data_IF_367306055048
#
_entry.id   IF_367306055048
#
_cell.length_a   1.000
_cell.length_b   1.000
_cell.length_c   1.000
_cell.angle_alpha   90.00
_cell.angle_beta   90.00
_cell.angle_gamma   90.00
#
_symmetry.space_group_name_H-M   'P 1'
#
loop_
_entity.id
_entity.type
_entity.pdbx_description
1 polymer ?
#
# COMPACT_ATOMS: atom_id res chain seq x y z
N UNK A 1 -5.31 -11.98 12.57
CA UNK A 1 -4.98 -11.08 11.57
C UNK A 1 -3.56 -10.99 11.45
N UNK A 2 -2.85 -11.13 10.52
CA UNK A 2 -1.12 -10.00 10.24
C UNK A 2 -1.02 -9.82 9.13
N UNK A 3 -0.73 -8.33 9.00
CA UNK A 3 -0.39 -7.42 7.54
C UNK A 3 1.34 -7.72 6.88
N UNK A 4 0.98 -8.59 5.80
CA UNK A 4 2.16 -9.12 5.02
C UNK A 4 2.09 -8.32 4.08
N UNK A 5 2.10 -6.53 3.32
CA UNK A 5 2.26 -6.17 2.74
C UNK A 5 3.65 -5.44 1.59
N UNK A 6 4.45 -5.97 2.30
CA UNK A 6 5.94 -5.24 1.40
C UNK A 6 6.58 -6.09 0.39
N UNK A 7 6.15 -5.38 -0.87
CA UNK A 7 6.67 -5.70 -2.22
C UNK A 7 8.38 -5.94 -1.84
N UNK A 8 8.25 -7.70 -2.32
CA UNK A 8 9.76 -8.14 -1.61
C UNK A 8 10.55 -7.57 -2.65
N UNK A 9 11.91 -7.61 -2.78
CA UNK A 9 13.07 -7.82 -3.36
C UNK A 9 13.00 -9.62 -3.79
N UNK A 10 14.14 -9.96 -4.53
CA UNK A 10 14.44 -11.06 -4.79
C UNK A 10 15.40 -11.57 -3.74
N UNK A 11 15.66 -10.92 -2.92
CA UNK A 11 16.56 -11.52 -1.64
C UNK A 11 15.66 -12.11 -0.43
N UNK A 12 14.27 -11.08 -0.31
CA UNK A 12 13.60 -11.69 -0.08
C UNK A 12 13.22 -13.10 -0.45
N UNK A 13 12.93 -13.45 -0.65
CA UNK A 13 12.50 -14.78 -1.61
C UNK A 13 12.26 -16.27 -1.23
N UNK A 14 13.88 -16.00 -0.70
CA UNK A 14 14.39 -16.92 0.02
C UNK A 14 14.50 -17.26 1.36
N UNK A 15 13.78 -16.41 2.33
CA UNK A 15 13.97 -16.60 3.52
C UNK A 15 12.40 -16.83 4.14
N UNK A 16 11.47 -15.62 2.95
CA UNK A 16 10.15 -15.43 3.36
C UNK A 16 9.62 -16.66 4.60
N UNK A 17 9.04 -17.85 3.75
CA UNK A 17 8.73 -18.85 4.22
C UNK A 17 9.00 -19.27 5.96
N UNK A 18 10.40 -19.20 5.96
CA UNK A 18 10.97 -19.82 6.99
C UNK A 18 10.58 -18.65 7.59
N UNK A 19 10.83 -17.35 7.41
CA UNK A 19 10.62 -16.30 8.19
C UNK A 19 9.45 -15.99 9.15
N UNK A 20 8.31 -16.80 7.73
CA UNK A 20 6.71 -16.65 8.18
C UNK A 20 6.42 -17.60 8.86
N UNK A 21 6.89 -19.09 9.12
CA UNK A 21 6.60 -20.22 9.26
C UNK A 21 6.19 -19.75 10.49
N UNK A 22 6.99 -19.50 11.90
CA UNK A 22 6.91 -18.84 13.21
C UNK A 22 5.37 -18.07 13.65
N UNK A 23 4.58 -17.38 12.70
CA UNK A 23 3.54 -16.65 12.76
C UNK A 23 2.40 -17.55 11.97
N UNK A 24 2.47 -18.44 11.15
CA UNK A 24 1.81 -19.51 10.84
C UNK A 24 1.48 -20.47 11.96
N UNK A 25 2.35 -20.52 12.72
CA UNK A 25 2.50 -21.79 14.20
C UNK A 25 1.58 -21.04 15.37
N UNK A 26 1.53 -19.58 15.31
CA UNK A 26 0.60 -19.04 16.17
C UNK A 26 -0.73 -18.74 15.69
N UNK A 27 -1.23 -20.11 15.19
CA UNK A 27 -2.46 -20.15 14.42
C UNK A 27 -3.47 -18.49 14.52
N UNK A 28 -2.98 -17.52 13.22
CA UNK A 28 -3.87 -16.94 13.04
C UNK A 28 -4.60 -17.14 11.93
N UNK A 29 -6.04 -16.54 12.43
CA UNK A 29 -7.46 -17.37 11.00
C UNK A 29 -7.25 -17.01 9.81
N UNK A 30 -6.42 -15.78 9.63
CA UNK A 30 -6.35 -15.25 7.99
C UNK A 30 -4.79 -14.00 7.66
N UNK A 31 -4.01 -14.36 6.72
CA UNK A 31 -3.26 -13.69 6.11
C UNK A 31 -3.74 -12.67 5.35
N UNK A 32 -3.13 -11.09 5.53
CA UNK A 32 -3.28 -10.25 4.81
C UNK A 32 -1.96 -10.20 4.05
N UNK A 33 -2.47 -10.17 2.63
CA UNK A 33 -1.32 -10.22 1.62
C UNK A 33 -1.39 -9.71 0.33
N UNK A 34 -0.26 -8.95 -0.53
CA UNK A 34 -0.57 -7.99 -1.70
C UNK A 34 -0.21 -8.28 -2.72
N UNK A 35 1.07 -9.55 -2.17
CA UNK A 35 2.23 -9.97 -3.82
C UNK A 35 1.45 -10.97 -4.25
N UNK A 36 1.36 -10.81 -5.77
CA UNK A 36 1.00 -12.48 -5.95
C UNK A 36 1.98 -13.66 -5.99
N UNK A 37 3.17 -13.42 -6.45
CA UNK A 37 4.32 -14.27 -6.09
C UNK A 37 3.94 -14.71 -5.22
N UNK A 38 3.97 -14.07 -3.85
CA UNK A 38 4.60 -14.17 -2.04
C UNK A 38 3.39 -14.98 -1.58
N UNK A 39 1.64 -14.53 -2.56
CA UNK A 39 0.57 -15.39 -2.21
C UNK A 39 0.56 -16.76 -2.42
N UNK A 40 0.72 -16.61 -3.44
CA UNK A 40 1.82 -18.25 -4.58
C UNK A 40 2.33 -19.18 -3.79
N UNK A 41 3.75 -18.69 -3.39
CA UNK A 41 4.31 -19.27 -2.35
C UNK A 41 3.71 -19.85 -0.87
N UNK A 42 2.50 -18.95 -0.23
CA UNK A 42 2.07 -19.20 1.06
C UNK A 42 1.40 -20.00 0.72
N UNK A 43 -0.16 -19.74 -0.56
CA UNK A 43 -0.54 -21.57 -1.09
C UNK A 43 0.12 -22.71 -1.05
N UNK A 44 1.22 -22.72 -1.80
CA UNK A 44 2.04 -23.92 -1.68
C UNK A 44 2.75 -24.38 -0.32
N UNK A 45 3.23 -23.42 0.23
CA UNK A 45 3.40 -24.19 1.56
C UNK A 45 2.53 -24.27 2.67
N UNK A 46 1.67 -23.80 2.93
CA UNK A 46 0.34 -23.60 3.81
C UNK A 46 -1.02 -23.58 3.04
N UNK A 47 -1.25 -24.41 2.48
CA UNK A 47 -2.39 -24.77 1.87
C UNK A 47 -3.83 -24.34 2.70
N UNK A 48 -3.72 -24.64 4.16
CA UNK A 48 -5.09 -24.31 5.21
C UNK A 48 -4.92 -22.85 5.64
N UNK A 49 -4.21 -22.30 5.12
CA UNK A 49 -4.14 -20.86 5.55
C UNK A 49 -5.30 -19.72 4.34
N UNK A 50 -5.60 -19.27 5.35
CA UNK A 50 -6.84 -18.27 4.53
C UNK A 50 -6.05 -16.95 4.10
N UNK A 51 -6.29 -16.34 2.96
CA UNK A 51 -5.72 -15.32 2.47
C UNK A 51 -6.79 -14.14 2.11
N UNK A 52 -6.77 -13.19 2.47
CA UNK A 52 -7.52 -11.71 2.47
C UNK A 52 -6.67 -11.09 1.90
N UNK A 53 -6.96 -10.26 0.87
CA UNK A 53 -6.33 -9.45 -0.38
C UNK A 53 -6.54 -8.20 0.08
N UNK A 54 -4.97 -7.67 0.38
CA UNK A 54 -4.88 -6.31 0.88
C UNK A 54 -5.16 -5.35 -0.03
N UNK A 55 -5.68 -3.80 0.13
CA UNK A 55 -5.83 -2.58 -0.58
C UNK A 55 -4.82 -2.38 -1.64
N UNK A 56 -3.55 -2.77 -1.03
CA UNK A 56 -2.40 -2.62 -1.87
C UNK A 56 -2.55 -3.19 -2.72
N UNK A 57 -3.05 -4.31 -2.87
CA UNK A 57 -2.96 -4.99 -4.55
C UNK A 57 -4.12 -4.14 -5.49
N UNK A 58 -4.61 -3.35 -5.15
CA UNK A 58 -5.43 -2.19 -6.11
C UNK A 58 -6.65 -2.93 -6.40
N UNK A 59 -7.51 -3.66 -6.00
CA UNK A 59 -8.75 -3.82 -6.50
C UNK A 59 -9.91 -3.06 -6.51
N UNK A 60 -10.03 -3.07 -7.96
CA UNK A 60 -10.71 -1.83 -8.34
C UNK A 60 -11.70 -2.07 -9.07
N UNK A 61 -11.70 -3.52 -9.61
CA UNK A 61 -13.27 -4.08 -10.64
C UNK A 61 -13.42 -5.41 -10.28
N UNK A 62 -14.82 -5.87 -11.02
CA UNK A 62 -14.73 -7.31 -10.57
C UNK A 62 -14.26 -7.82 -11.58
N UNK A 63 -13.00 -7.69 -12.01
CA UNK A 63 -12.33 -9.01 -13.41
C UNK A 63 -11.40 -8.85 -12.10
N UNK A 64 -10.48 -8.08 -11.33
CA UNK A 64 -9.68 -8.43 -10.52
C UNK A 64 -9.78 -9.40 -9.37
N UNK A 65 -11.25 -8.86 -8.92
CA UNK A 65 -12.02 -9.18 -7.77
C UNK A 65 -12.30 -11.38 -8.28
N UNK A 66 -12.68 -11.21 -9.32
CA UNK A 66 -12.75 -12.64 -9.72
C UNK A 66 -11.71 -13.48 -10.07
N UNK A 67 -10.62 -12.94 -10.20
CA UNK A 67 -9.06 -13.48 -10.72
C UNK A 67 -8.44 -13.89 -9.27
N UNK A 68 -8.37 -13.12 -8.40
CA UNK A 68 -8.20 -13.66 -7.03
C UNK A 68 -9.25 -14.45 -6.12
N UNK A 69 -10.32 -14.77 -6.39
CA UNK A 69 -11.04 -15.67 -6.25
C UNK A 69 -10.79 -16.80 -6.90
N UNK A 70 -10.24 -16.75 -8.03
CA UNK A 70 -9.75 -18.18 -8.65
C UNK A 70 -8.33 -18.59 -8.54
N UNK A 71 -7.56 -17.76 -7.75
CA UNK A 71 -6.58 -17.82 -7.28
C UNK A 71 -6.59 -18.54 -5.91
N UNK A 72 -8.37 -18.55 -5.30
CA UNK A 72 -8.27 -18.99 -4.33
C UNK A 72 -8.83 -18.45 -2.88
N UNK A 73 -8.31 -16.99 -2.84
CA UNK A 73 -8.35 -16.08 -1.82
C UNK A 73 -9.85 -16.13 -1.16
N UNK A 74 -9.98 -16.11 -0.46
CA UNK A 74 -11.16 -15.91 0.80
C UNK A 74 -12.24 -14.74 0.53
N UNK A 75 -11.08 -13.46 0.80
CA UNK A 75 -11.78 -12.01 1.07
C UNK A 75 -10.77 -11.41 0.24
N UNK A 76 -11.57 -10.01 -0.35
CA UNK A 76 -10.65 -8.82 -0.73
C UNK A 76 -11.24 -7.37 0.18
N UNK A 77 -10.05 -6.89 0.30
CA UNK A 77 -10.20 -5.57 1.12
C UNK A 77 -10.24 -4.45 -0.21
N UNK A 78 -11.51 -4.04 -0.62
CA UNK A 78 -11.86 -3.25 -1.32
C UNK A 78 -10.80 -1.97 -2.06
N UNK A 79 -10.55 -1.10 -3.15
CA UNK A 79 -9.90 0.10 -2.87
C UNK A 79 -10.64 0.98 -2.22
N UNK A 80 -10.49 2.56 -1.31
CA UNK A 80 -11.24 2.90 -1.02
C UNK A 80 -11.42 4.56 -2.19
N UNK A 81 -11.06 4.41 -3.13
CA UNK A 81 -11.17 4.91 -4.08
C UNK A 81 -12.42 4.62 -5.22
N UNK A 82 -13.17 3.85 -4.85
CA UNK A 82 -14.39 2.94 -5.48
C UNK A 82 -15.78 3.78 -4.88
N UNK A 83 -16.72 3.95 -5.66
CA UNK A 83 -17.87 4.09 -5.28
C UNK A 83 -18.98 3.27 -5.21
N UNK A 84 -19.73 3.58 -4.03
CA UNK A 84 -20.91 2.06 -3.66
C UNK A 84 -21.62 1.70 -5.17
N UNK A 85 -21.59 2.32 -5.85
CA UNK A 85 -22.26 1.54 -7.41
C UNK A 85 -21.44 0.70 -8.02
N UNK A 86 -20.24 1.02 -8.01
CA UNK A 86 -19.00 -0.21 -7.78
C UNK A 86 -19.08 -1.04 -7.71
N UNK A 87 -19.18 -0.66 -6.52
CA UNK A 87 -18.86 -1.99 -5.23
C UNK A 87 -20.22 -2.87 -5.04
N UNK A 88 -21.46 -2.07 -5.48
CA UNK A 88 -22.30 -3.25 -5.48
C UNK A 88 -22.45 -4.03 -6.68
N UNK A 89 -21.74 -3.04 -7.91
CA UNK A 89 -21.55 -3.95 -8.81
C UNK A 89 -20.57 -5.57 -9.13
N UNK A 90 -19.54 -5.27 -8.18
CA UNK A 90 -18.98 -5.79 -7.46
C UNK A 90 -19.03 -7.28 -7.06
N UNK A 91 -20.15 -6.62 -5.92
CA UNK A 91 -20.80 -8.07 -5.36
C UNK A 91 -21.74 -8.72 -6.21
N UNK A 92 -22.28 -7.98 -7.07
CA UNK A 92 -23.27 -9.02 -7.97
C UNK A 92 -22.59 -9.44 -9.28
N UNK A 93 -21.34 -9.30 -9.58
CA UNK A 93 -20.19 -10.28 -10.33
C UNK A 93 -19.92 -11.29 -9.82
N UNK A 94 -19.12 -10.65 -8.47
CA UNK A 94 -18.59 -12.24 -7.84
C UNK A 94 -19.49 -12.39 -6.55
N UNK A 95 -20.25 -13.00 -6.20
CA UNK A 95 -21.09 -13.21 -5.42
C UNK A 95 -20.66 -14.01 -4.18
N UNK A 96 -19.65 -14.93 -4.65
CA UNK A 96 -19.07 -16.04 -3.66
C UNK A 96 -17.98 -15.47 -2.92
N UNK A 97 -17.57 -14.02 -3.36
CA UNK A 97 -16.51 -13.64 -2.76
C UNK A 97 -16.79 -12.59 -1.58
N UNK A 98 -16.13 -12.93 -0.68
CA UNK A 98 -16.18 -11.59 0.63
C UNK A 98 -15.56 -10.53 0.45
N UNK A 99 -16.19 -9.27 0.57
CA UNK A 99 -15.70 -8.04 0.36
C UNK A 99 -15.71 -7.04 1.31
N UNK A 100 -14.87 -6.56 1.71
CA UNK A 100 -14.07 -5.81 2.43
C UNK A 100 -13.77 -3.96 2.43
N UNK A 101 -14.59 -3.47 3.32
CA UNK A 101 -14.63 -1.76 2.35
C UNK A 101 -14.40 -0.76 3.60
N UNK A 102 -13.44 -0.01 3.48
CA UNK A 102 -13.34 0.95 4.69
C UNK A 102 -14.19 2.13 4.48
N UNK A 103 -15.32 2.18 5.77
CA UNK A 103 -16.43 3.42 5.69
C UNK A 103 -15.54 4.50 6.36
N UNK A 104 -14.52 4.14 7.19
CA UNK A 104 -13.85 5.78 7.76
C UNK A 104 -12.41 5.26 7.97
N UNK A 105 -11.77 6.55 7.47
CA UNK A 105 -9.98 6.63 7.40
C UNK A 105 -9.44 7.22 7.19
N UNK A 106 -7.91 6.92 7.27
CA UNK A 106 -7.19 8.21 6.29
C UNK A 106 -6.86 7.91 4.69
N UNK A 107 -8.05 8.99 4.63
CA UNK A 107 -7.57 8.75 2.67
C UNK A 107 -6.20 9.13 2.94
N UNK A 108 -5.22 8.65 1.78
CA UNK A 108 -3.95 8.78 1.31
C UNK A 108 -4.28 9.36 0.18
N UNK A 109 -3.28 10.62 0.08
CA UNK A 109 -3.29 11.33 -1.27
C UNK A 109 -2.41 10.24 -2.57
N UNK A 110 -2.00 9.38 -2.14
CA UNK A 110 -1.28 8.56 -2.98
C UNK A 110 -2.22 7.33 -3.06
N UNK A 111 -2.41 6.67 -4.40
CA UNK A 111 -2.90 5.44 -5.00
C UNK A 111 -2.65 4.44 -3.89
N UNK A 112 -4.09 3.23 -3.30
CA UNK A 112 -3.58 2.33 -2.29
C UNK A 112 -2.12 2.38 -1.62
N UNK A 113 -1.80 3.56 -0.69
CA UNK A 113 -0.97 3.92 -0.05
C UNK A 113 0.45 3.48 -0.44
N UNK A 114 0.66 4.13 -2.09
CA UNK A 114 2.10 3.55 -2.59
C UNK A 114 2.38 5.22 -2.32
N UNK A 115 2.95 6.21 -1.09
CA UNK A 115 3.10 7.58 -1.42
C UNK A 115 4.97 7.82 -1.32
N UNK A 116 5.18 8.38 -2.43
CA UNK A 116 6.37 8.73 -2.64
C UNK A 116 6.71 9.52 -2.18
N UNK A 117 5.84 10.65 -1.40
CA UNK A 117 6.39 11.68 -0.76
C UNK A 117 7.03 11.16 0.87
N UNK A 118 6.58 10.44 1.42
CA UNK A 118 7.35 9.56 2.23
C UNK A 118 8.79 9.30 1.91
N UNK A 119 8.99 8.69 0.98
CA UNK A 119 10.12 7.81 0.82
C UNK A 119 11.16 8.83 0.68
N UNK A 120 10.94 9.90 -0.12
CA UNK A 120 12.04 10.53 -0.50
C UNK A 120 12.21 11.83 0.41
N UNK A 121 11.02 12.88 1.06
CA UNK A 121 11.56 13.35 1.96
C UNK A 121 11.99 12.99 3.46
N UNK A 122 11.63 11.56 3.93
CA UNK A 122 11.84 11.26 5.05
C UNK A 122 12.55 9.90 4.99
N UNK A 123 12.89 9.25 3.93
CA UNK A 123 14.09 8.28 3.61
C UNK A 123 12.56 6.91 4.37
N UNK A 124 11.93 7.29 4.70
CA UNK A 124 10.81 6.19 5.04
C UNK A 124 9.79 5.40 4.04
N UNK A 125 9.84 4.04 3.84
CA UNK A 125 8.91 3.30 2.90
C UNK A 125 7.42 3.06 3.61
N UNK A 126 6.66 3.53 3.00
CA UNK A 126 5.39 3.71 3.51
C UNK A 126 4.94 2.21 3.69
N UNK A 127 5.10 1.48 2.36
CA UNK A 127 4.96 0.40 2.30
C UNK A 127 5.40 -1.00 3.29
N UNK A 128 6.31 -0.45 4.33
CA UNK A 128 6.46 -0.96 5.60
C UNK A 128 5.76 -0.49 6.63
N UNK A 129 4.86 0.49 6.61
CA UNK A 129 4.11 1.16 7.72
C UNK A 129 4.55 2.05 8.15
N UNK A 130 6.01 2.60 7.70
CA UNK A 130 6.23 3.62 8.21
C UNK A 130 5.81 5.19 7.65
N UNK A 131 5.02 5.08 7.17
CA UNK A 131 4.44 6.55 6.80
C UNK A 131 4.31 7.44 7.78
N UNK A 132 5.28 8.70 7.40
CA UNK A 132 4.92 9.73 8.11
C UNK A 132 4.63 11.06 7.80
N UNK A 133 3.48 10.86 6.91
CA UNK A 133 1.75 11.54 6.52
C UNK A 133 2.57 13.05 6.14
N UNK A 134 3.84 13.22 5.65
CA UNK A 134 4.32 13.92 4.44
C UNK A 134 2.94 15.17 3.87
N UNK A 135 2.38 14.56 3.68
CA UNK A 135 0.86 15.12 2.79
C UNK A 135 0.13 16.19 4.01
N UNK A 136 0.09 15.67 4.98
CA UNK A 136 -0.29 16.76 5.91
C UNK A 136 0.52 17.59 6.64
N UNK A 137 1.12 17.89 6.10
CA UNK A 137 2.48 19.25 6.52
C UNK A 137 1.96 20.48 6.30
N UNK A 138 2.67 20.96 6.57
CA UNK A 138 2.31 22.54 6.59
C UNK A 138 3.23 23.12 5.52
N UNK A 139 3.38 23.23 4.41
CA UNK A 139 3.36 23.67 2.94
C UNK A 139 3.64 25.09 2.99
N UNK A 140 4.78 25.92 2.95
CA UNK A 140 4.56 27.49 2.47
C UNK A 140 5.40 27.44 1.06
N UNK A 141 3.81 28.35 -0.10
CA UNK A 141 4.69 28.35 -1.29
C UNK A 141 5.27 29.84 -1.02
N UNK A 142 6.63 29.50 -1.68
CA UNK A 142 7.85 30.51 -1.44
C UNK A 142 7.83 30.99 -3.20
N UNK A 143 8.03 32.44 -3.55
CA UNK A 143 9.03 32.79 -4.88
C UNK A 143 10.39 31.63 -5.33
N UNK A 144 10.15 31.05 -6.42
CA UNK A 144 11.06 30.66 -6.56
C UNK A 144 12.06 31.42 -7.81
N UNK A 145 12.84 30.85 -7.95
CA UNK A 145 13.91 31.29 -9.07
C UNK A 145 14.58 30.36 -9.84
N UNK A 146 14.29 30.52 -11.08
CA UNK A 146 14.99 29.58 -12.06
C UNK A 146 16.35 29.96 -12.24
N UNK A 147 17.19 28.54 -11.94
CA UNK A 147 19.18 29.04 -11.89
C UNK A 147 19.33 28.40 -13.75
N UNK A 148 20.63 28.55 -13.78
CA UNK A 148 21.21 28.79 -15.34
C UNK A 148 21.23 27.14 -15.87
N UNK A 149 20.50 26.17 -15.29
CA UNK A 149 20.13 24.97 -15.61
C UNK A 149 18.80 24.22 -15.90
N UNK A 150 18.10 25.74 -15.30
CA UNK A 150 16.30 25.62 -15.79
C UNK A 150 15.80 24.63 -14.45
N UNK A 151 16.36 24.65 -13.40
CA UNK A 151 15.63 24.27 -12.02
C UNK A 151 15.04 25.06 -10.85
N UNK A 152 14.44 24.74 -10.36
CA UNK A 152 13.59 25.61 -9.51
C UNK A 152 14.20 25.94 -8.06
N UNK A 153 14.61 27.22 -7.77
CA UNK A 153 15.57 27.12 -6.44
C UNK A 153 14.94 28.33 -5.65
N UNK A 154 15.07 28.44 -4.29
CA UNK A 154 14.90 29.14 -2.86
C UNK A 154 15.01 30.70 -4.00
N UNK A 155 14.61 31.55 -3.82
CA UNK A 155 15.14 33.18 -3.41
C UNK A 155 15.66 33.69 -2.10
N UNK A 156 17.06 32.87 -2.75
CA UNK A 156 18.25 33.43 -1.28
C UNK A 156 18.24 35.01 -1.35
N UNK A 157 17.67 35.34 -0.19
CA UNK A 157 17.94 36.82 0.27
C UNK A 157 18.85 36.61 1.18
N UNK A 158 20.58 37.14 0.89
CA UNK A 158 21.06 37.45 2.66
C UNK A 158 20.34 38.50 3.33
N UNK A 159 20.62 38.17 4.20
CA UNK A 159 20.70 38.64 6.03
C UNK A 159 21.41 39.99 5.64
N UNK A 160 21.37 41.54 5.84
CA UNK A 160 22.41 41.71 5.46
C UNK A 160 23.10 41.85 7.37
N UNK A 161 24.90 41.66 6.92
CA UNK A 161 24.73 41.65 8.27
C UNK A 161 25.46 42.75 8.94
N UNK A 162 24.57 43.30 10.06
CA UNK A 162 25.13 44.08 10.68
C UNK A 162 26.71 44.78 10.99
N UNK A 163 27.34 45.47 10.31
CA UNK A 163 29.03 46.07 10.74
C UNK A 163 28.63 46.38 11.92
N UNK A 164 29.36 45.63 12.70
CA UNK A 164 29.52 46.28 14.04
C UNK A 164 30.08 47.56 14.23
#
# INVERSE_FOLDING_TARGET
MLWLTSPPHNAKLKTFIRDLKPVIDMGPDALIMSDPGLIMMVREAFPDMDIHLSVQANAVNWATVKFWRQMGLTRVILSRELSIDEIAEIRKQVPDMELEVFVHGALCMAYSGRCLLSGYINKRDPNQGTCTNACRWEYKVEEGKEDEVGNIVEKYQPIPVKKC
#
